data_IF_629672705394
#
_entry.id   IF_629672705394
#
_cell.length_a   1.000
_cell.length_b   1.000
_cell.length_c   1.000
_cell.angle_alpha   90.00
_cell.angle_beta   90.00
_cell.angle_gamma   90.00
#
_symmetry.space_group_name_H-M   'P 1'
#
loop_
_entity.id
_entity.type
_entity.pdbx_description
1 polymer ?
#
# COMPACT_ATOMS: atom_id res chain seq x y z
N UNK A 1 10.79 2.86 -25.81
CA UNK A 1 10.60 3.09 -24.16
C UNK A 1 10.01 4.88 -24.23
N UNK A 2 9.30 4.73 -25.00
CA UNK A 2 8.74 6.74 -24.81
C UNK A 2 7.91 6.65 -23.48
N UNK A 3 8.54 6.45 -22.38
CA UNK A 3 7.48 6.74 -21.41
C UNK A 3 7.77 7.90 -20.71
N UNK A 4 6.70 9.10 -21.35
CA UNK A 4 6.50 10.56 -20.81
C UNK A 4 7.53 11.32 -21.24
N UNK A 5 7.78 11.00 -22.09
CA UNK A 5 9.28 11.95 -23.02
C UNK A 5 8.03 12.79 -24.41
N UNK A 6 6.52 12.36 -24.72
CA UNK A 6 5.78 12.96 -25.54
C UNK A 6 5.66 14.16 -25.61
N UNK A 7 5.65 14.83 -23.86
CA UNK A 7 5.69 16.19 -23.68
C UNK A 7 6.47 16.53 -24.35
N UNK A 8 8.13 16.51 -24.42
CA UNK A 8 9.15 17.11 -24.53
C UNK A 8 9.54 16.98 -25.86
N UNK A 9 9.11 16.69 -27.07
CA UNK A 9 8.91 16.21 -28.07
C UNK A 9 7.97 17.92 -28.76
N UNK A 10 8.96 18.60 -29.29
CA UNK A 10 7.72 20.08 -29.96
C UNK A 10 6.87 19.03 -30.85
N UNK A 11 5.30 19.84 -30.30
CA UNK A 11 4.47 19.46 -31.01
C UNK A 11 4.45 20.07 -32.38
N UNK A 12 4.67 19.43 -33.44
CA UNK A 12 4.57 20.01 -34.76
C UNK A 12 3.69 20.89 -35.31
N UNK A 13 2.06 20.67 -34.80
CA UNK A 13 1.04 21.13 -35.68
C UNK A 13 0.00 20.90 -34.23
N UNK A 14 0.37 21.99 -33.24
CA UNK A 14 -0.26 22.49 -31.97
C UNK A 14 -1.96 22.05 -32.40
N UNK A 15 -2.59 22.74 -33.48
CA UNK A 15 -3.61 22.76 -33.85
C UNK A 15 -4.71 21.18 -34.53
N UNK A 16 -3.81 20.57 -34.83
CA UNK A 16 -4.02 19.12 -35.24
C UNK A 16 -4.15 18.74 -33.95
N UNK A 17 -3.39 18.65 -33.02
CA UNK A 17 -3.42 18.39 -31.59
C UNK A 17 -4.68 18.43 -31.35
N UNK A 18 -4.72 19.44 -31.16
CA UNK A 18 -6.47 20.26 -30.57
C UNK A 18 -7.19 19.58 -30.73
N UNK A 19 -7.74 19.52 -32.25
CA UNK A 19 -8.50 19.25 -32.85
C UNK A 19 -9.16 18.00 -32.54
N UNK A 20 -7.79 16.78 -32.38
CA UNK A 20 -7.85 15.41 -31.91
C UNK A 20 -8.74 15.29 -30.33
N UNK A 21 -7.83 16.12 -29.72
CA UNK A 21 -8.14 16.17 -28.41
C UNK A 21 -9.80 16.57 -28.30
N UNK A 22 -10.63 17.85 -28.92
CA UNK A 22 -11.65 18.41 -29.19
C UNK A 22 -12.50 16.73 -29.96
N UNK A 23 -12.30 16.27 -30.09
CA UNK A 23 -13.19 15.55 -31.11
C UNK A 23 -13.11 14.61 -30.25
N UNK A 24 -11.94 14.13 -29.02
CA UNK A 24 -12.42 13.19 -28.13
C UNK A 24 -13.57 13.75 -27.32
N UNK A 25 -12.96 14.49 -26.58
CA UNK A 25 -14.44 15.39 -25.90
C UNK A 25 -15.79 15.54 -26.26
N UNK A 26 -16.20 15.65 -27.55
CA UNK A 26 -17.33 16.07 -28.03
C UNK A 26 -17.81 14.23 -28.62
N UNK A 27 -16.64 13.30 -28.89
CA UNK A 27 -17.64 12.08 -28.33
C UNK A 27 -18.32 11.78 -26.77
N UNK A 28 -17.12 11.90 -25.99
CA UNK A 28 -17.66 11.45 -24.62
C UNK A 28 -18.99 12.60 -24.63
N UNK A 29 -19.17 13.30 -24.27
CA UNK A 29 -20.37 14.54 -24.44
C UNK A 29 -21.34 14.28 -25.24
N UNK A 30 -21.36 13.43 -26.54
CA UNK A 30 -22.46 13.51 -27.14
C UNK A 30 -22.77 11.82 -27.08
N UNK A 31 -21.83 10.88 -26.73
CA UNK A 31 -22.46 9.83 -26.88
C UNK A 31 -21.56 8.37 -25.66
N UNK A 32 -20.85 9.72 -25.02
CA UNK A 32 -20.76 8.34 -23.60
C UNK A 32 -19.39 8.20 -23.39
N UNK A 33 -18.81 7.36 -22.19
CA UNK A 33 -17.34 7.50 -22.08
C UNK A 33 -17.09 5.97 -22.77
N UNK A 34 -17.87 4.77 -22.45
CA UNK A 34 -17.95 3.79 -23.22
C UNK A 34 -18.04 3.97 -24.85
N UNK A 35 -18.57 4.53 -25.42
CA UNK A 35 -18.37 5.10 -27.15
C UNK A 35 -17.00 5.77 -27.03
N UNK A 36 -16.41 6.49 -26.33
CA UNK A 36 -14.94 7.01 -26.58
C UNK A 36 -14.04 6.03 -26.28
N UNK A 37 -14.06 5.37 -25.26
CA UNK A 37 -13.06 3.91 -25.22
C UNK A 37 -13.09 3.18 -26.20
N UNK A 38 -14.26 2.51 -26.79
CA UNK A 38 -14.40 1.93 -27.74
C UNK A 38 -13.94 2.28 -29.14
N UNK A 39 -13.92 3.37 -29.27
CA UNK A 39 -12.59 4.69 -30.61
C UNK A 39 -11.36 4.18 -30.09
N UNK A 40 -11.11 4.75 -28.82
CA UNK A 40 -9.76 4.24 -28.54
C UNK A 40 -9.23 3.09 -28.87
N UNK A 41 -10.03 1.96 -28.51
CA UNK A 41 -9.46 0.80 -28.49
C UNK A 41 -9.45 0.85 -30.26
N UNK A 42 -10.16 1.19 -30.88
CA UNK A 42 -10.13 0.91 -32.42
C UNK A 42 -8.85 1.39 -33.16
N UNK A 43 -8.14 2.94 -32.26
CA UNK A 43 -7.71 3.55 -32.99
C UNK A 43 -6.39 2.93 -32.38
N UNK A 44 -5.85 2.26 -31.67
CA UNK A 44 -4.93 1.45 -30.66
C UNK A 44 -4.77 0.32 -31.82
N UNK A 45 -5.41 -0.92 -31.72
CA UNK A 45 -5.26 -1.89 -32.82
C UNK A 45 -4.41 -1.13 -33.93
N UNK A 46 -5.39 0.30 -34.51
CA UNK A 46 -4.58 0.52 -35.75
C UNK A 46 -3.59 0.89 -36.03
N UNK A 47 -2.88 1.63 -34.76
CA UNK A 47 -1.48 1.71 -34.18
C UNK A 47 -0.64 0.58 -34.24
N UNK A 48 -1.01 -0.52 -33.80
CA UNK A 48 -0.19 -1.91 -33.61
C UNK A 48 -0.60 -2.67 -35.16
N UNK A 49 -1.08 -1.99 -35.93
CA UNK A 49 -1.63 -2.82 -37.05
C UNK A 49 -0.17 -1.97 -38.39
N UNK A 50 -0.37 -0.64 -37.86
CA UNK A 50 0.85 0.80 -38.73
C UNK A 50 2.14 0.26 -37.94
N UNK A 51 2.07 -0.04 -37.13
CA UNK A 51 3.41 -0.97 -36.54
C UNK A 51 4.20 0.51 -35.38
N UNK A 52 3.18 1.46 -35.47
CA UNK A 52 3.65 2.79 -34.40
C UNK A 52 3.90 2.38 -33.26
N UNK A 53 5.15 2.62 -32.34
CA UNK A 53 5.54 2.81 -31.18
C UNK A 53 4.89 3.41 -29.91
N UNK A 54 3.07 2.49 -29.61
CA UNK A 54 2.39 3.08 -29.46
C UNK A 54 3.29 2.32 -27.14
N UNK A 55 3.10 3.97 -26.69
CA UNK A 55 3.92 3.82 -25.21
C UNK A 55 2.13 2.78 -24.75
N UNK A 56 2.76 1.55 -24.11
CA UNK A 56 1.87 0.76 -23.37
C UNK A 56 1.31 2.11 -22.04
N UNK A 57 0.17 2.08 -22.05
CA UNK A 57 -0.86 2.62 -20.56
C UNK A 57 -0.67 1.84 -19.72
N UNK A 58 0.46 1.43 -19.24
CA UNK A 58 0.49 -0.14 -18.17
C UNK A 58 1.14 1.33 -16.49
N UNK A 59 0.70 2.65 -17.56
CA UNK A 59 2.20 3.43 -16.16
C UNK A 59 0.89 4.91 -16.66
N UNK A 60 0.82 4.97 -15.20
CA UNK A 60 0.03 6.86 -15.22
C UNK A 60 1.54 7.35 -14.69
N UNK A 61 1.13 9.24 -15.10
CA UNK A 61 2.29 10.05 -14.48
C UNK A 61 2.48 9.62 -13.03
N UNK A 62 4.40 9.94 -12.53
CA UNK A 62 4.90 10.19 -11.45
C UNK A 62 3.86 11.24 -10.19
N UNK A 63 2.64 11.43 -10.39
CA UNK A 63 2.04 12.03 -9.15
C UNK A 63 0.50 11.16 -8.77
N UNK A 64 0.00 11.53 -8.04
CA UNK A 64 -1.18 11.01 -7.24
C UNK A 64 -2.04 10.44 -8.05
N UNK A 65 -2.75 9.46 -7.40
CA UNK A 65 -3.19 8.99 -8.11
C UNK A 65 -5.24 9.59 -8.66
N UNK A 66 -5.01 10.08 -7.21
CA UNK A 66 -6.12 11.53 -6.65
C UNK A 66 -5.88 12.14 -6.59
N UNK A 67 -6.13 13.51 -7.46
CA UNK A 67 -5.93 14.67 -7.68
C UNK A 67 -6.51 15.50 -6.64
N UNK A 68 -5.95 16.41 -5.66
CA UNK A 68 -6.55 17.31 -4.66
C UNK A 68 -8.07 17.55 -4.94
N UNK A 69 -8.48 18.06 -6.31
CA UNK A 69 -9.57 18.36 -6.54
C UNK A 69 -10.89 17.21 -5.98
N UNK A 70 -10.23 16.15 -6.50
CA UNK A 70 -11.33 14.88 -5.89
C UNK A 70 -10.64 14.50 -4.70
N UNK A 71 -9.88 14.81 -3.76
CA UNK A 71 -9.94 14.12 -2.71
C UNK A 71 -10.67 14.70 -1.79
N UNK A 72 -11.59 13.68 -0.99
CA UNK A 72 -12.03 13.82 0.13
C UNK A 72 -11.72 14.59 1.63
N UNK A 73 -13.12 14.96 2.11
CA UNK A 73 -12.71 15.58 3.19
C UNK A 73 -12.07 14.01 4.51
N UNK A 74 -11.15 14.93 4.88
CA UNK A 74 -9.99 14.30 5.81
C UNK A 74 -11.14 14.02 7.20
N UNK A 75 -11.56 13.27 7.91
CA UNK A 75 -12.52 12.98 9.13
C UNK A 75 -11.96 13.33 10.44
N UNK A 76 -10.71 13.12 10.67
CA UNK A 76 -9.81 13.07 11.87
C UNK A 76 -9.73 14.75 12.17
N UNK A 77 -9.18 14.44 13.51
CA UNK A 77 -8.47 15.88 14.14
C UNK A 77 -7.01 15.62 13.45
N UNK A 78 -6.51 16.30 12.53
CA UNK A 78 -4.78 16.13 12.33
C UNK A 78 -3.93 16.52 13.40
N UNK A 79 -4.50 17.80 14.13
CA UNK A 79 -3.18 18.09 15.75
C UNK A 79 -3.38 17.08 16.74
N UNK A 80 -4.28 16.35 17.31
CA UNK A 80 -4.66 15.05 17.57
C UNK A 80 -3.78 14.07 17.57
N UNK A 81 -4.29 13.35 16.34
CA UNK A 81 -3.86 12.16 15.83
C UNK A 81 -1.83 12.56 15.24
N UNK A 82 -1.73 13.53 15.62
CA UNK A 82 -0.57 13.86 15.11
C UNK A 82 0.29 13.79 16.40
N UNK A 83 -0.38 14.56 17.57
CA UNK A 83 0.40 14.18 19.03
C UNK A 83 0.41 13.00 19.50
N UNK A 84 -0.88 11.77 19.07
CA UNK A 84 -1.07 10.57 19.23
C UNK A 84 0.06 9.51 18.61
N UNK A 85 0.23 9.94 17.53
CA UNK A 85 1.52 9.37 16.41
C UNK A 85 2.96 9.79 16.85
N UNK A 86 3.40 11.11 17.38
CA UNK A 86 4.55 11.18 17.98
C UNK A 86 4.84 10.30 19.30
N UNK A 87 3.98 10.03 19.96
CA UNK A 87 3.72 9.28 21.45
C UNK A 87 4.33 8.13 20.93
N UNK A 88 3.69 7.41 19.85
CA UNK A 88 4.12 6.05 19.09
C UNK A 88 5.41 5.92 18.61
N UNK A 89 5.45 6.53 17.90
CA UNK A 89 6.76 6.73 16.95
C UNK A 89 8.20 6.85 18.33
N UNK A 90 8.35 7.68 19.49
CA UNK A 90 8.92 7.91 20.42
C UNK A 90 9.25 6.26 21.27
N UNK A 91 7.61 5.92 21.27
CA UNK A 91 7.87 4.69 22.16
C UNK A 91 8.12 3.51 21.64
N UNK A 92 8.13 3.19 20.10
CA UNK A 92 8.68 2.32 19.07
C UNK A 92 10.31 2.53 19.29
N UNK A 93 10.98 3.67 19.07
CA UNK A 93 12.08 4.27 19.40
C UNK A 93 12.83 3.66 20.59
N UNK A 94 12.92 4.40 21.69
CA UNK A 94 12.64 4.11 22.85
C UNK A 94 12.79 2.98 23.10
N UNK A 95 11.67 1.64 22.71
CA UNK A 95 11.42 0.54 23.43
C UNK A 95 12.86 -0.33 22.90
N UNK A 96 13.06 -0.13 21.41
CA UNK A 96 14.19 -0.89 20.84
C UNK A 96 15.74 -0.20 21.06
N UNK A 97 15.67 0.96 21.53
CA UNK A 97 17.15 1.83 22.16
C UNK A 97 16.93 0.55 23.44
N UNK A 98 16.31 1.05 24.74
CA UNK A 98 16.15 0.11 25.62
C UNK A 98 16.98 -1.00 25.76
N UNK A 99 16.02 -2.15 24.91
CA UNK A 99 16.41 -3.44 24.53
C UNK A 99 18.04 -3.44 24.10
N UNK A 100 18.23 -2.88 22.82
CA UNK A 100 20.02 -2.72 22.98
C UNK A 100 20.84 -2.24 23.98
N UNK A 101 20.42 -1.53 24.83
CA UNK A 101 21.22 -1.32 26.17
C UNK A 101 21.33 -2.39 26.77
N UNK A 102 20.78 -3.32 26.83
CA UNK A 102 20.31 -4.56 28.05
C UNK A 102 21.02 -5.63 27.56
N UNK A 103 20.76 -5.72 26.56
CA UNK A 103 21.64 -6.85 25.80
C UNK A 103 21.86 -6.69 24.25
N UNK A 104 23.57 -7.22 24.27
CA UNK A 104 24.26 -6.73 23.07
C UNK A 104 24.12 -7.68 22.11
N UNK A 105 23.54 -6.92 20.64
CA UNK A 105 22.81 -7.65 19.24
C UNK A 105 21.46 -8.24 19.55
N UNK A 106 20.56 -7.94 20.54
CA UNK A 106 19.40 -8.29 19.96
C UNK A 106 18.77 -7.59 19.08
N UNK A 107 19.03 -6.33 18.28
CA UNK A 107 18.58 -6.22 17.15
C UNK A 107 17.11 -5.38 17.39
N UNK A 108 16.70 -4.88 16.26
CA UNK A 108 15.08 -4.22 16.79
C UNK A 108 14.78 -3.16 15.41
N UNK A 109 14.53 -2.83 14.43
CA UNK A 109 14.29 -1.76 13.38
C UNK A 109 13.65 -0.59 14.01
N UNK A 110 14.27 0.80 13.17
CA UNK A 110 13.41 1.40 13.40
C UNK A 110 12.89 2.40 12.71
N UNK A 111 13.68 2.30 11.29
CA UNK A 111 13.07 3.04 10.27
C UNK A 111 12.10 2.66 9.16
N UNK A 112 12.04 1.23 9.77
CA UNK A 112 10.77 0.63 8.53
C UNK A 112 9.37 1.00 9.48
N UNK A 113 9.08 1.37 10.83
CA UNK A 113 8.02 1.73 11.10
C UNK A 113 8.10 3.18 11.21
N UNK A 114 9.09 3.79 11.37
CA UNK A 114 9.17 5.47 10.84
C UNK A 114 8.77 5.73 9.53
N UNK A 115 8.91 5.05 8.30
CA UNK A 115 8.48 5.16 7.01
C UNK A 115 7.45 4.85 7.05
N UNK A 116 6.61 3.76 7.53
CA UNK A 116 5.19 3.44 7.54
C UNK A 116 4.49 4.32 8.30
N UNK A 117 4.55 4.71 9.71
CA UNK A 117 3.85 4.57 10.93
C UNK A 117 2.08 6.03 10.48
N UNK A 118 2.46 6.39 9.62
CA UNK A 118 1.03 7.50 9.15
C UNK A 118 0.29 6.75 8.44
N UNK A 119 0.80 5.41 7.52
CA UNK A 119 0.04 4.76 7.37
C UNK A 119 -0.96 3.80 8.04
N UNK A 120 -0.17 3.25 8.84
CA UNK A 120 -0.98 2.64 10.26
C UNK A 120 -1.57 3.15 10.80
N UNK A 121 -1.33 5.02 11.08
CA UNK A 121 -1.58 5.68 11.96
C UNK A 121 -3.88 5.58 11.76
N UNK A 122 -3.61 6.18 10.10
CA UNK A 122 -4.67 6.44 9.38
C UNK A 122 -5.55 5.18 9.21
N UNK A 123 -4.77 3.84 8.98
CA UNK A 123 -5.52 2.89 8.96
C UNK A 123 -6.12 2.32 10.66
N UNK A 124 -5.60 2.58 11.63
CA UNK A 124 -6.07 2.69 12.87
C UNK A 124 -7.40 3.74 13.09
N UNK A 125 -7.15 4.43 12.95
CA UNK A 125 -7.97 5.97 13.01
C UNK A 125 -9.49 5.63 12.17
N UNK A 126 -9.40 4.56 11.23
CA UNK A 126 -10.29 5.46 9.98
C UNK A 126 -10.79 4.33 9.65
N UNK A 127 -9.97 2.96 9.21
CA UNK A 127 -10.43 2.08 8.37
C UNK A 127 -10.62 0.66 9.19
N UNK A 128 -9.32 0.36 9.95
CA UNK A 128 -9.08 -0.55 10.10
C UNK A 128 -10.61 -1.21 11.67
N UNK A 129 -10.82 -2.55 11.49
CA UNK A 129 -11.93 -3.23 12.49
C UNK A 129 -11.40 -4.24 13.19
N UNK A 130 -12.15 -3.64 14.45
CA UNK A 130 -11.55 -4.82 15.51
C UNK A 130 -12.45 -6.10 15.48
N UNK A 131 -12.83 -6.76 16.55
CA UNK A 131 -13.77 -7.59 16.67
C UNK A 131 -14.17 -7.69 18.00
N UNK A 132 -14.50 -6.88 18.39
CA UNK A 132 -15.19 -6.67 19.85
C UNK A 132 -16.96 -6.64 19.92
N UNK A 133 -17.51 -6.28 18.84
CA UNK A 133 -18.67 -6.38 18.24
C UNK A 133 -19.35 -7.96 17.72
N UNK A 134 -18.57 -9.01 17.68
CA UNK A 134 -18.35 -10.18 17.38
C UNK A 134 -18.70 -10.92 15.94
N UNK A 135 -18.05 -9.54 15.04
CA UNK A 135 -17.80 -10.06 13.42
C UNK A 135 -16.43 -10.25 13.43
N UNK A 136 -16.08 -10.55 12.43
CA UNK A 136 -14.76 -11.60 12.32
C UNK A 136 -13.71 -10.34 12.20
N UNK A 137 -13.77 -8.80 11.88
CA UNK A 137 -12.90 -8.25 11.92
C UNK A 137 -12.32 -7.90 10.82
N UNK A 138 -11.06 -7.30 10.53
CA UNK A 138 -10.47 -7.15 9.59
C UNK A 138 -8.82 -7.97 9.81
N UNK A 139 -8.39 -8.78 8.91
CA UNK A 139 -7.56 -9.27 8.65
C UNK A 139 -6.28 -8.48 8.57
N UNK A 140 -5.67 -8.02 9.16
CA UNK A 140 -3.67 -7.07 9.14
C UNK A 140 -2.86 -8.03 9.34
N UNK A 141 -2.29 -8.27 7.79
CA UNK A 141 -0.78 -8.64 8.19
C UNK A 141 0.39 -7.50 7.60
N UNK A 142 0.89 -6.66 9.11
CA UNK A 142 1.47 -6.08 9.76
C UNK A 142 3.13 -6.59 8.87
N UNK A 143 3.80 -5.08 8.65
CA UNK A 143 4.79 -5.83 8.23
C UNK A 143 5.93 -6.35 9.76
N UNK A 144 6.63 -7.29 9.30
CA UNK A 144 7.15 -7.97 10.89
C UNK A 144 8.09 -6.86 11.19
N UNK A 145 8.65 -5.91 10.24
CA UNK A 145 9.90 -5.33 11.11
C UNK A 145 9.38 -4.38 11.55
N UNK A 146 7.68 -3.70 11.19
CA UNK A 146 7.41 -2.67 12.21
C UNK A 146 6.19 -3.01 13.41
N UNK A 147 6.52 -4.12 13.61
CA UNK A 147 6.35 -4.43 15.24
C UNK A 147 6.65 -3.84 15.70
N UNK A 148 7.61 -2.98 16.48
CA UNK A 148 8.01 -2.37 17.75
C UNK A 148 6.86 -1.34 17.38
N UNK A 149 6.51 -0.49 16.50
CA UNK A 149 5.31 0.70 16.49
C UNK A 149 4.22 0.21 16.81
N UNK A 150 3.64 -1.06 16.30
CA UNK A 150 2.59 -2.11 17.26
C UNK A 150 2.30 -1.92 18.38
N UNK A 151 3.20 -2.25 19.07
CA UNK A 151 3.80 -2.40 20.52
C UNK A 151 3.48 -1.00 21.40
N UNK A 152 4.38 -0.11 20.64
CA UNK A 152 3.90 1.15 20.88
C UNK A 152 2.51 1.59 21.21
N UNK A 153 1.58 1.38 19.89
CA UNK A 153 0.40 2.04 19.88
C UNK A 153 -0.58 1.12 21.37
N UNK A 154 0.10 0.03 21.16
CA UNK A 154 -0.80 -1.43 22.21
C UNK A 154 -0.37 -0.65 23.30
N UNK A 155 0.60 0.12 24.07
CA UNK A 155 0.93 0.57 25.61
C UNK A 155 0.23 2.02 25.59
N UNK A 156 0.34 2.72 24.22
CA UNK A 156 -0.43 4.03 24.51
C UNK A 156 -2.17 3.30 24.95
N UNK A 157 -2.84 2.53 23.98
CA UNK A 157 -4.07 1.88 24.11
C UNK A 157 -3.86 1.27 25.62
N UNK A 158 -3.32 1.16 26.34
CA UNK A 158 -3.27 0.53 27.57
C UNK A 158 -3.45 -1.29 27.77
N UNK A 159 -3.30 -1.59 26.80
CA UNK A 159 -3.09 -3.05 26.25
C UNK A 159 -1.63 -3.85 26.86
N UNK A 160 -0.58 -2.90 27.06
CA UNK A 160 0.33 -3.72 26.89
C UNK A 160 1.21 -2.88 28.51
N UNK A 161 2.30 -3.25 29.07
CA UNK A 161 2.45 -1.95 30.20
C UNK A 161 3.71 -1.82 29.83
N UNK A 162 4.49 -0.61 30.50
CA UNK A 162 5.76 -0.85 30.46
C UNK A 162 6.99 -1.84 30.87
N UNK A 163 6.74 -2.66 31.82
CA UNK A 163 7.42 -3.90 32.06
C UNK A 163 7.59 -4.75 30.54
N UNK A 164 6.43 -4.70 29.93
CA UNK A 164 6.19 -5.94 28.96
C UNK A 164 7.14 -5.18 27.59
N UNK A 165 6.94 -3.38 27.67
CA UNK A 165 8.38 -3.21 26.52
C UNK A 165 10.05 -3.34 27.24
N UNK A 166 9.83 -2.72 28.01
CA UNK A 166 11.21 -3.06 28.82
C UNK A 166 12.17 -4.14 28.39
N UNK A 167 10.84 -5.36 28.46
CA UNK A 167 11.09 -6.80 27.94
C UNK A 167 11.56 -7.33 25.96
N UNK A 168 11.14 -6.50 25.12
CA UNK A 168 11.31 -6.20 23.97
C UNK A 168 12.62 -7.27 23.46
N UNK A 169 11.98 -8.34 22.90
CA UNK A 169 12.91 -9.22 22.34
C UNK A 169 13.40 -10.82 23.54
N UNK A 170 12.42 -10.63 24.42
CA UNK A 170 13.27 -10.91 25.75
C UNK A 170 12.26 -11.78 26.64
N UNK A 171 11.74 -12.69 25.74
CA UNK A 171 10.63 -13.31 26.08
C UNK A 171 10.97 -14.70 27.07
N UNK A 172 11.64 -15.12 27.15
CA UNK A 172 12.45 -16.60 28.09
C UNK A 172 11.72 -16.29 29.51
N UNK A 173 10.89 -16.93 29.99
CA UNK A 173 10.53 -16.96 31.35
C UNK A 173 9.10 -16.12 31.41
N UNK A 174 8.55 -15.64 30.46
CA UNK A 174 7.63 -14.89 30.31
C UNK A 174 7.67 -13.51 29.84
N UNK A 175 6.34 -13.20 30.23
CA UNK A 175 6.00 -11.49 30.21
C UNK A 175 7.12 -10.20 29.44
N UNK A 176 7.56 -11.06 28.03
CA UNK A 176 8.35 -10.48 27.38
C UNK A 176 7.40 -10.33 26.00
N UNK A 177 7.97 -9.27 24.97
CA UNK A 177 7.34 -9.18 23.88
C UNK A 177 8.40 -9.84 22.68
N UNK A 178 7.65 -10.68 21.85
CA UNK A 178 7.91 -11.08 20.52
C UNK A 178 8.65 -10.27 19.35
N UNK A 179 10.21 -10.88 18.75
CA UNK A 179 10.60 -10.13 17.86
C UNK A 179 9.68 -9.27 16.73
N UNK A 180 8.89 -10.30 16.25
CA UNK A 180 7.86 -10.17 15.23
C UNK A 180 6.91 -10.93 15.39
N UNK A 181 5.28 -10.52 14.48
CA UNK A 181 4.23 -11.27 14.63
C UNK A 181 4.48 -12.74 14.95
N UNK A 182 4.47 -13.08 15.89
CA UNK A 182 4.43 -14.72 15.97
C UNK A 182 3.26 -15.65 16.76
N UNK A 183 1.98 -15.62 16.21
CA UNK A 183 1.00 -16.19 16.86
C UNK A 183 1.00 -17.43 17.49
N UNK A 184 2.10 -18.14 17.67
CA UNK A 184 2.59 -18.89 18.77
C UNK A 184 3.39 -18.67 19.90
N UNK A 185 4.26 -17.55 20.02
CA UNK A 185 4.67 -16.83 21.15
C UNK A 185 3.85 -15.80 21.85
N UNK A 186 2.48 -15.27 21.02
CA UNK A 186 1.67 -14.49 21.76
C UNK A 186 0.89 -14.68 21.09
N UNK A 187 -0.22 -15.77 21.87
CA UNK A 187 -1.27 -15.85 21.02
C UNK A 187 -2.54 -15.33 21.27
N UNK A 188 -2.44 -14.45 22.28
CA UNK A 188 -3.89 -13.62 22.30
C UNK A 188 -3.83 -12.06 22.02
N UNK A 189 -2.08 -11.68 20.90
CA UNK A 189 -1.93 -10.55 20.17
C UNK A 189 -1.70 -10.93 19.03
N UNK A 190 -0.71 -11.35 18.57
CA UNK A 190 -0.22 -11.76 16.62
C UNK A 190 -1.60 -12.90 16.44
N UNK A 191 -1.54 -12.57 15.32
CA UNK A 191 -2.52 -13.52 14.17
C UNK A 191 -1.64 -13.50 13.26
N UNK A 192 -1.37 -13.39 12.39
CA UNK A 192 -0.43 -13.69 11.04
C UNK A 192 1.26 -13.11 11.23
N UNK A 193 1.44 -14.18 11.01
CA UNK A 193 3.63 -14.57 10.78
C UNK A 193 3.59 -13.96 8.94
N UNK A 194 4.60 -12.82 9.21
CA UNK A 194 5.09 -12.29 8.13
C UNK A 194 5.98 -11.69 7.86
N UNK A 195 6.99 -11.84 8.72
CA UNK A 195 8.84 -11.37 9.08
C UNK A 195 9.52 -12.29 8.11
N UNK A 196 9.04 -13.59 7.27
CA UNK A 196 9.60 -14.39 6.61
C UNK A 196 8.83 -13.40 5.21
N UNK A 197 9.14 -12.63 4.58
CA UNK A 197 9.11 -12.60 3.42
C UNK A 197 8.44 -12.57 1.92
N UNK A 198 7.44 -12.30 1.36
CA UNK A 198 6.57 -13.03 0.61
C UNK A 198 5.81 -13.95 0.80
N UNK A 199 5.72 -14.60 2.41
CA UNK A 199 4.71 -15.16 2.74
C UNK A 199 3.46 -14.30 3.37
N UNK A 200 3.62 -13.48 3.73
CA UNK A 200 2.45 -12.37 4.15
C UNK A 200 1.66 -12.18 3.06
N UNK A 201 2.64 -11.61 1.35
CA UNK A 201 1.70 -11.64 0.38
C UNK A 201 0.83 -12.43 -0.13
N UNK A 202 1.42 -13.77 -0.38
CA UNK A 202 0.78 -14.79 -0.99
C UNK A 202 -0.45 -15.16 -0.28
N UNK A 203 -0.44 -15.20 1.49
CA UNK A 203 -1.62 -15.15 2.28
C UNK A 203 -2.56 -14.75 1.97
N UNK A 204 -2.57 -13.53 1.80
CA UNK A 204 -3.02 -12.21 2.06
C UNK A 204 -4.24 -12.90 1.02
N UNK A 205 -3.54 -12.79 -0.31
CA UNK A 205 -4.87 -13.21 -1.64
C UNK A 205 -5.51 -14.51 -1.15
N UNK A 206 -4.54 -15.64 -0.65
CA UNK A 206 -5.87 -16.35 -0.71
C UNK A 206 -6.64 -16.38 0.93
N UNK A 207 -6.69 -16.12 1.47
CA UNK A 207 -7.20 -15.20 2.98
C UNK A 207 -8.14 -14.53 2.65
N UNK A 208 -7.92 -13.59 1.59
CA UNK A 208 -9.09 -12.76 0.79
C UNK A 208 -10.64 -13.57 0.20
N UNK A 209 -9.59 -14.93 -0.55
CA UNK A 209 -10.66 -15.60 -1.57
C UNK A 209 -10.87 -16.83 -0.59
N UNK A 210 -10.49 -17.04 0.37
CA UNK A 210 -11.36 -17.71 1.46
C UNK A 210 -12.11 -17.24 2.60
N UNK A 211 -12.56 -16.08 2.55
CA UNK A 211 -13.44 -15.28 3.00
C UNK A 211 -14.53 -14.93 1.83
N UNK A 212 -14.51 -15.01 0.63
CA UNK A 212 -15.37 -14.72 -0.13
C UNK A 212 -16.22 -16.64 -0.24
N UNK A 213 -14.94 -17.05 0.08
CA UNK A 213 -15.36 -18.64 -0.13
C UNK A 213 -16.67 -19.03 1.27
N UNK A 214 -16.28 -18.56 2.11
CA UNK A 214 -17.37 -19.03 3.72
C UNK A 214 -17.90 -18.04 3.39
N UNK A 215 -18.09 -16.62 3.35
CA UNK A 215 -19.46 -15.96 2.64
C UNK A 215 -20.45 -16.69 1.69
N UNK A 216 -20.07 -17.37 0.28
CA UNK A 216 -20.55 -17.69 -0.65
C UNK A 216 -21.30 -18.99 -0.24
N UNK A 217 -20.51 -19.47 0.79
CA UNK A 217 -20.63 -21.35 1.29
C UNK A 217 -21.73 -20.85 2.58
N UNK A 218 -22.34 -19.78 3.09
CA UNK A 218 -23.09 -20.03 4.15
C UNK A 218 -22.46 -20.25 5.03
N UNK A 219 -20.93 -20.26 5.48
CA UNK A 219 -20.59 -20.91 7.05
C UNK A 219 -20.18 -19.88 7.69
N UNK A 220 -19.45 -18.40 7.03
CA UNK A 220 -19.41 -17.30 8.04
C UNK A 220 -19.70 -16.04 7.09
N UNK A 221 -20.57 -15.20 7.90
CA UNK A 221 -20.53 -13.75 7.38
C UNK A 221 -19.32 -12.83 7.67
N UNK A 222 -18.27 -13.20 6.22
CA UNK A 222 -17.07 -12.17 5.96
C UNK A 222 -17.26 -11.26 5.13
N UNK A 223 -19.04 -10.39 4.70
CA UNK A 223 -18.97 -9.63 3.65
C UNK A 223 -18.16 -7.65 4.58
N UNK A 224 -17.94 -8.10 5.67
CA UNK A 224 -17.56 -6.44 5.99
C UNK A 224 -15.90 -6.87 6.37
N UNK A 225 -15.73 -8.25 6.38
CA UNK A 225 -14.21 -7.74 6.39
C UNK A 225 -13.58 -7.51 5.71
N UNK A 226 -12.00 -7.11 5.61
CA UNK A 226 -10.96 -6.38 4.69
C UNK A 226 -9.87 -7.52 5.37
N UNK A 227 -9.09 -7.92 3.99
CA UNK A 227 -7.58 -8.53 3.85
C UNK A 227 -6.66 -6.88 4.02
N UNK A 228 -5.83 -6.65 5.15
CA UNK A 228 -4.62 -5.59 4.55
C UNK A 228 -3.50 -6.42 4.99
N UNK A 229 -3.03 -6.30 3.62
CA UNK A 229 -1.61 -6.56 3.57
C UNK A 229 -0.45 -5.60 3.31
N UNK A 230 0.41 -5.41 4.49
CA UNK A 230 1.34 -4.33 4.71
C UNK A 230 2.64 -4.78 3.86
N UNK A 231 3.65 -4.58 3.19
CA UNK A 231 4.36 -5.01 2.35
C UNK A 231 5.71 -3.71 2.03
N UNK A 232 6.84 -4.18 2.07
CA UNK A 232 7.98 -3.21 1.62
C UNK A 232 8.10 -3.51 -0.05
N UNK A 233 8.34 -2.20 -0.60
CA UNK A 233 8.75 -2.53 -2.30
C UNK A 233 10.15 -3.41 -2.31
N UNK A 234 10.68 -3.48 -1.56
CA UNK A 234 12.18 -4.46 -1.50
C UNK A 234 11.60 -6.04 -1.27
N UNK A 235 10.42 -6.19 -0.31
CA UNK A 235 9.99 -7.68 -0.36
C UNK A 235 9.24 -7.96 -2.02
N UNK A 236 8.81 -6.89 -2.57
CA UNK A 236 8.60 -7.03 -3.76
C UNK A 236 9.30 -8.11 -4.76
N UNK A 237 10.41 -7.75 -4.61
CA UNK A 237 11.71 -8.93 -5.42
C UNK A 237 11.32 -10.46 -4.20
N UNK A 238 10.40 -11.08 -3.62
CA UNK A 238 10.08 -12.49 -3.66
C UNK A 238 9.55 -12.88 -4.31
N UNK A 239 9.32 -13.55 -5.07
CA UNK A 239 8.88 -14.66 -6.16
C UNK A 239 7.43 -14.66 -5.55
N UNK A 240 7.38 -14.98 -4.06
CA UNK A 240 5.94 -15.60 -3.93
C UNK A 240 4.87 -14.42 -3.73
N UNK A 241 5.46 -12.93 -3.00
CA UNK A 241 5.19 -11.59 -3.37
C UNK A 241 3.97 -11.40 -4.34
N UNK A 242 4.67 -11.40 -5.82
CA UNK A 242 4.01 -10.88 -6.95
C UNK A 242 3.82 -12.43 -7.77
N UNK A 243 4.09 -13.87 -7.63
CA UNK A 243 3.76 -15.01 -8.01
C UNK A 243 2.09 -15.01 -7.93
N UNK A 244 1.20 -14.65 -7.56
CA UNK A 244 -0.23 -14.58 -6.78
C UNK A 244 -0.75 -13.73 -7.72
N UNK A 245 -0.44 -12.39 -7.56
CA UNK A 245 -1.21 -11.62 -7.56
C UNK A 245 -2.30 -11.71 -8.63
N UNK A 246 -2.42 -11.99 -9.80
CA UNK A 246 -3.07 -12.26 -11.36
C UNK A 246 -4.32 -12.79 -10.27
N UNK A 247 -4.15 -14.08 -9.35
CA UNK A 247 -5.54 -14.62 -9.20
C UNK A 247 -6.43 -13.74 -8.34
N UNK A 248 -5.51 -12.57 -7.61
CA UNK A 248 -6.81 -11.57 -6.55
C UNK A 248 -7.87 -10.64 -8.25
N UNK A 249 -7.05 -9.82 -9.44
CA UNK A 249 -7.47 -9.29 -10.16
C UNK A 249 -8.43 -10.59 -11.04
N UNK A 250 -8.43 -11.81 -11.65
CA UNK A 250 -8.96 -13.16 -11.99
C UNK A 250 -10.25 -13.05 -11.09
N UNK A 251 -10.22 -13.45 -9.88
CA UNK A 251 -11.35 -13.53 -8.86
C UNK A 251 -12.09 -12.57 -8.26
N UNK A 252 -11.79 -11.10 -8.76
CA UNK A 252 -12.22 -9.52 -8.40
C UNK A 252 -12.11 -9.72 -6.62
N UNK A 253 -11.46 -9.48 -5.68
CA UNK A 253 -10.95 -9.83 -4.77
C UNK A 253 -11.08 -8.48 -4.27
N UNK A 254 -12.03 -7.83 -4.46
CA UNK A 254 -12.39 -6.44 -3.55
C UNK A 254 -12.52 -6.34 -2.35
N UNK A 255 -11.89 -7.39 -1.31
CA UNK A 255 -12.06 -7.43 0.31
C UNK A 255 -10.31 -7.41 0.48
N UNK A 256 -9.70 -7.71 -0.93
CA UNK A 256 -8.08 -7.52 -0.19
C UNK A 256 -7.82 -5.90 -0.59
N UNK A 257 -7.05 -5.36 -0.01
CA UNK A 257 -5.78 -4.57 -0.05
C UNK A 257 -4.29 -4.37 0.06
N UNK A 258 -4.05 -4.04 -0.69
CA UNK A 258 -2.48 -4.09 -0.56
C UNK A 258 -1.70 -2.78 0.09
N UNK A 259 -1.04 -2.42 0.90
CA UNK A 259 -0.29 -1.20 1.52
C UNK A 259 1.35 -1.66 1.23
N UNK A 260 1.50 -0.92 -0.25
CA UNK A 260 3.20 -1.17 -0.63
C UNK A 260 3.83 -0.12 0.12
N UNK A 261 4.57 0.37 0.96
CA UNK A 261 5.42 1.07 1.60
C UNK A 261 6.90 1.19 0.51
N UNK A 262 6.60 2.11 -0.52
CA UNK A 262 7.83 2.79 -1.31
C UNK A 262 8.62 3.33 -1.01
N UNK A 263 9.54 3.85 0.32
CA UNK A 263 10.52 4.14 1.00
C UNK A 263 12.01 4.02 -0.38
N UNK A 264 12.09 3.36 -1.36
CA UNK A 264 12.89 3.15 -2.44
C UNK A 264 14.13 2.58 -2.07
N UNK A 265 14.22 1.82 -0.54
CA UNK A 265 15.04 1.02 -0.30
C UNK A 265 14.63 -0.02 0.52
N UNK A 266 15.80 -1.21 0.40
CA UNK A 266 16.05 -2.42 0.76
C UNK A 266 16.90 -1.88 1.85
N UNK A 267 17.71 -3.46 2.40
CA UNK A 267 18.53 -3.32 3.42
C UNK A 267 20.16 -2.34 3.25
N UNK A 268 20.78 -2.73 2.16
CA UNK A 268 21.58 -3.35 1.35
C UNK A 268 21.86 -1.42 0.36
N UNK A 269 20.78 -1.15 -0.04
CA UNK A 269 20.49 -0.04 -0.86
C UNK A 269 19.54 0.48 -1.47
N UNK A 270 19.46 0.93 -2.55
CA UNK A 270 17.77 1.00 -3.26
C UNK A 270 17.40 -0.11 -4.39
N UNK A 271 16.07 -0.10 -3.94
CA UNK A 271 15.56 -1.64 -4.49
C UNK A 271 15.73 -1.23 -6.27
N UNK A 272 15.41 -0.27 -6.92
CA UNK A 272 15.78 0.10 -8.29
C UNK A 272 16.42 1.24 -8.22
N UNK A 273 18.25 1.43 -8.51
CA UNK A 273 18.90 2.35 -8.51
C UNK A 273 18.92 3.25 -10.02
N UNK A 274 18.51 2.63 -10.70
CA UNK A 274 17.91 2.97 -12.14
C UNK A 274 16.95 3.37 -13.03
N UNK A 275 16.12 2.79 -12.12
CA UNK A 275 14.98 2.66 -12.15
C UNK A 275 13.33 3.28 -11.26
N UNK A 276 12.32 2.82 -11.51
CA UNK A 276 11.02 3.52 -10.87
C UNK A 276 10.70 2.51 -10.33
N UNK A 277 11.10 1.88 -9.52
CA UNK A 277 10.22 0.94 -8.42
C UNK A 277 8.70 1.22 -8.24
N UNK A 278 8.08 2.75 -8.06
CA UNK A 278 6.66 2.66 -8.23
C UNK A 278 5.95 2.36 -9.57
N UNK A 279 7.07 2.56 -10.61
CA UNK A 279 6.48 2.22 -12.04
C UNK A 279 6.16 0.97 -12.23
N UNK A 280 7.54 0.20 -11.76
CA UNK A 280 7.28 -0.79 -12.20
C UNK A 280 6.16 -1.83 -11.40
N UNK A 281 6.15 -1.75 -10.09
CA UNK A 281 4.78 -2.20 -9.33
C UNK A 281 3.64 -1.34 -9.84
N UNK A 282 3.35 -0.82 -10.38
CA UNK A 282 2.30 -0.26 -10.93
C UNK A 282 1.49 -0.87 -12.31
N UNK A 283 2.93 -0.96 -13.05
CA UNK A 283 2.62 -1.42 -14.61
C UNK A 283 2.29 -3.14 -14.07
N UNK A 284 3.03 -3.71 -12.94
CA UNK A 284 2.94 -5.37 -13.20
C UNK A 284 1.71 -5.42 -12.45
N UNK A 285 0.67 -4.50 -11.27
CA UNK A 285 0.24 -4.73 -10.78
C UNK A 285 -1.61 -4.47 -11.77
N UNK A 286 -1.12 -3.21 -12.46
CA UNK A 286 -2.35 -3.09 -13.19
C UNK A 286 -2.75 -4.02 -14.54
N UNK A 287 -1.41 -4.79 -14.56
CA UNK A 287 -1.25 -5.84 -15.60
C UNK A 287 -2.04 -7.00 -15.09
N UNK A 288 -1.85 -7.16 -13.53
CA UNK A 288 -2.65 -7.91 -12.96
C UNK A 288 -4.06 -8.16 -12.54
N UNK A 289 -4.89 -7.07 -13.18
CA UNK A 289 -6.17 -6.62 -13.04
C UNK A 289 -6.49 -6.00 -11.87
N UNK A 290 -5.44 -5.58 -10.85
CA UNK A 290 -5.40 -4.78 -10.01
C UNK A 290 -6.03 -2.99 -10.23
N UNK A 291 -6.53 -2.25 -9.29
CA UNK A 291 -6.58 -1.14 -8.92
C UNK A 291 -5.64 -0.61 -8.30
N UNK A 292 -4.84 0.45 -8.82
CA UNK A 292 -3.71 0.76 -8.45
C UNK A 292 -3.56 2.16 -7.60
N UNK A 293 -3.61 2.93 -6.61
CA UNK A 293 -3.40 3.98 -6.31
C UNK A 293 -2.43 4.39 -5.69
N UNK A 294 -1.54 5.38 -6.12
CA UNK A 294 -0.31 6.09 -6.40
C UNK A 294 -0.73 6.73 -5.14
N UNK A 295 0.02 6.92 -4.14
CA UNK A 295 0.60 8.32 -3.33
C UNK A 295 1.53 8.27 -2.90
N UNK A 296 1.68 9.45 -3.68
CA UNK A 296 3.27 9.77 -3.93
C UNK A 296 3.89 11.12 -3.38
N UNK A 297 2.87 12.25 -3.39
CA UNK A 297 3.75 13.77 -3.13
C UNK A 297 2.24 14.24 -1.91
N UNK A 298 3.05 14.73 -0.99
CA UNK A 298 2.17 15.49 0.20
C UNK A 298 1.53 16.61 -0.12
N UNK A 299 0.71 17.52 0.50
CA UNK A 299 -0.15 18.55 -0.02
C UNK A 299 0.41 19.64 -0.27
N UNK A 300 2.03 19.66 0.06
CA UNK A 300 2.19 21.09 0.04
C UNK A 300 3.10 20.75 -2.12
N UNK A 301 2.71 20.40 -2.48
CA UNK A 301 3.10 20.08 -4.17
C UNK A 301 1.64 20.40 -4.82
N UNK A 302 0.71 20.34 -4.50
CA UNK A 302 -0.59 20.33 -5.14
C UNK A 302 -0.47 21.95 -5.46
N UNK A 303 0.03 22.47 -5.26
CA UNK A 303 -0.39 24.14 -5.81
C UNK A 303 0.90 24.34 -6.93
N UNK A 304 1.96 23.32 -6.62
CA UNK A 304 2.98 23.41 -7.80
C UNK A 304 2.45 23.08 -8.92
N UNK A 305 1.93 21.98 -8.83
CA UNK A 305 1.42 20.71 -9.76
C UNK A 305 0.30 21.40 -10.65
N UNK A 306 -0.44 22.41 -9.94
CA UNK A 306 -1.81 22.80 -10.50
C UNK A 306 -1.21 24.40 -10.86
N UNK A 307 0.04 24.64 -10.81
CA UNK A 307 0.63 25.95 -11.62
C UNK A 307 1.22 25.51 -12.76
N UNK A 308 1.58 24.42 -13.18
CA UNK A 308 2.38 23.78 -13.77
C UNK A 308 1.79 23.52 -14.88
N UNK A 309 1.88 24.69 -15.74
CA UNK A 309 1.03 24.47 -17.52
C UNK A 309 1.68 24.73 -18.76
N UNK A 310 3.04 24.54 -18.03
CA UNK A 310 4.24 23.84 -19.67
C UNK A 310 4.36 22.46 -19.82
#
# INVERSE_FOLDING_TARGET
MIDGYSNQLPDVDPQETQEWMDSLDAVVDRSGPRRAQFLLSKLDERAQELELDTPMAVNTPYINTIPASAQPWFPGDEEVEREIRRWIRWNAAAMVIRANKKADGIGGHLSTFASSDSLYDVGFNHFFRGKDDGNPGDHIYFQGHAAPGIYARAYVEGRLDESQLDHFRMEIGGGGLSSYPHPRLMPDFWEFPTVSMGLGPINSIYHARFNRYLHNRRIDDTSASRVWCFVGDGECDEPETLGSIALAGREDLDNLVWVVNCNLQRLDGPVRGNDKIIQELEGIFRGAGWNVIKVIWGSKWDQLLANDVD
#
